data_IF_085385692301
#
_entry.id   IF_085385692301
#
_cell.length_a   1.000
_cell.length_b   1.000
_cell.length_c   1.000
_cell.angle_alpha   90.00
_cell.angle_beta   90.00
_cell.angle_gamma   90.00
#
_symmetry.space_group_name_H-M   'P 1'
#
loop_
_entity.id
_entity.type
_entity.pdbx_description
1 polymer ?
#
# COMPACT_ATOMS: atom_id res chain seq x y z
N UNK A 1 25.09 15.71 -3.54
CA UNK A 1 24.12 15.50 -4.48
C UNK A 1 23.85 13.73 -4.31
N UNK A 2 24.72 12.76 -4.57
CA UNK A 2 24.19 11.61 -4.40
C UNK A 2 23.82 11.36 -2.75
N UNK A 3 24.13 11.28 -1.93
CA UNK A 3 23.63 11.21 -0.60
C UNK A 3 22.39 11.63 -0.47
N UNK A 4 21.76 12.71 -0.94
CA UNK A 4 20.51 13.29 -0.98
C UNK A 4 19.44 12.30 -1.83
N UNK A 5 19.70 11.68 -2.90
CA UNK A 5 19.07 10.93 -3.66
C UNK A 5 19.08 9.40 -2.82
N UNK A 6 20.04 8.76 -2.03
CA UNK A 6 19.69 7.74 -1.45
C UNK A 6 18.75 7.77 -0.14
N UNK A 7 19.15 8.90 0.13
CA UNK A 7 18.45 9.14 1.63
C UNK A 7 16.75 9.52 1.24
N UNK A 8 16.29 10.16 -0.07
CA UNK A 8 14.96 10.12 -0.30
C UNK A 8 14.61 8.71 -1.48
N UNK A 9 14.99 7.50 -1.30
CA UNK A 9 14.66 6.61 -2.17
C UNK A 9 14.67 5.75 -0.85
N UNK A 10 15.38 5.76 0.10
CA UNK A 10 14.81 5.03 1.75
C UNK A 10 13.62 5.14 2.26
N UNK A 11 13.43 7.46 2.32
CA UNK A 11 12.13 7.50 2.56
C UNK A 11 11.07 7.41 1.51
N UNK A 12 11.29 7.45 0.69
CA UNK A 12 9.92 7.05 -0.12
C UNK A 12 9.62 5.75 -0.14
N UNK A 13 10.68 4.31 -0.17
CA UNK A 13 10.06 2.73 0.26
C UNK A 13 9.80 2.81 1.79
N UNK A 14 9.75 3.57 2.96
CA UNK A 14 9.45 3.75 3.91
C UNK A 14 8.09 3.98 4.08
N UNK A 15 7.59 5.28 3.31
CA UNK A 15 6.40 5.75 3.03
C UNK A 15 5.72 5.11 2.43
N UNK A 16 6.21 4.80 1.62
CA UNK A 16 5.24 3.32 0.63
C UNK A 16 4.45 2.26 1.09
N UNK A 17 5.42 1.60 2.39
CA UNK A 17 5.44 0.17 2.67
C UNK A 17 4.44 0.84 3.82
N UNK A 18 4.70 1.87 4.73
CA UNK A 18 3.35 2.39 5.78
C UNK A 18 2.14 2.56 4.90
N UNK A 19 2.04 3.14 3.54
CA UNK A 19 1.03 3.04 2.72
C UNK A 19 0.29 2.12 2.43
N UNK A 20 1.39 0.48 2.55
CA UNK A 20 1.03 -0.92 1.93
C UNK A 20 -0.09 -1.23 3.08
N UNK A 21 0.38 -1.23 4.33
CA UNK A 21 0.49 -1.30 5.82
C UNK A 21 -1.38 -0.61 6.28
N UNK A 22 -1.89 0.10 5.21
CA UNK A 22 -3.31 0.29 5.37
C UNK A 22 -3.16 1.01 6.95
N UNK A 23 -2.08 1.56 7.55
CA UNK A 23 -2.12 2.23 8.89
C UNK A 23 -2.41 3.49 8.85
N UNK A 24 -2.79 4.13 7.58
CA UNK A 24 -3.20 5.68 7.15
C UNK A 24 -5.10 5.53 7.21
N UNK A 25 -5.37 4.52 6.88
CA UNK A 25 -6.57 4.41 6.25
C UNK A 25 -8.08 4.60 7.83
N UNK A 26 -6.63 4.59 9.54
CA UNK A 26 -7.68 5.04 10.14
C UNK A 26 -7.53 6.26 9.92
N UNK A 27 -7.37 7.70 9.23
CA UNK A 27 -7.46 8.74 9.16
C UNK A 27 -8.99 8.51 7.89
N UNK A 28 -8.83 8.06 7.41
CA UNK A 28 -9.85 7.64 6.28
C UNK A 28 -10.89 6.89 6.68
N UNK A 29 -11.38 6.14 8.07
CA UNK A 29 -12.35 5.71 8.59
C UNK A 29 -13.10 6.86 9.59
N UNK A 30 -12.30 8.33 10.05
CA UNK A 30 -13.11 9.26 11.01
C UNK A 30 -13.46 10.05 9.99
N UNK A 31 -12.93 10.64 8.77
CA UNK A 31 -13.28 11.21 7.37
C UNK A 31 -14.88 10.38 6.78
N UNK A 32 -14.66 9.13 7.08
CA UNK A 32 -16.02 8.65 6.36
C UNK A 32 -17.08 8.25 7.08
N UNK A 33 -17.14 8.59 8.15
CA UNK A 33 -17.86 8.05 9.43
C UNK A 33 -18.87 9.54 9.66
N UNK A 34 -18.44 10.75 8.68
CA UNK A 34 -19.53 11.84 8.66
C UNK A 34 -20.35 12.05 6.91
N UNK A 35 -19.62 11.00 6.11
CA UNK A 35 -20.19 11.03 4.33
C UNK A 35 -21.16 9.68 4.57
N UNK A 36 -22.20 9.28 4.49
CA UNK A 36 -22.84 8.51 4.20
C UNK A 36 -22.72 7.79 2.74
N UNK A 37 -22.61 8.63 1.73
CA UNK A 37 -22.64 8.81 0.35
C UNK A 37 -21.03 7.56 -0.17
N UNK A 38 -20.04 7.51 1.08
CA UNK A 38 -18.46 7.33 0.49
C UNK A 38 -19.03 5.66 1.54
N UNK A 39 -19.92 5.36 1.96
CA UNK A 39 -20.06 3.84 2.54
C UNK A 39 -20.66 2.67 1.43
N UNK A 40 -21.44 3.52 0.99
CA UNK A 40 -22.68 2.89 -0.35
C UNK A 40 -21.88 2.45 -1.83
N UNK A 41 -20.71 3.56 -2.39
CA UNK A 41 -19.94 2.98 -3.13
C UNK A 41 -18.89 2.17 -3.06
N UNK A 42 -18.87 1.30 -2.28
CA UNK A 42 -17.53 0.56 -1.56
C UNK A 42 -16.19 0.89 -2.00
N UNK A 43 -15.87 2.10 -2.03
CA UNK A 43 -14.27 2.15 -2.11
C UNK A 43 -14.51 3.33 -0.74
N UNK A 44 -13.63 2.25 0.04
CA UNK A 44 -13.31 3.15 1.56
C UNK A 44 -12.29 4.08 1.66
N UNK A 45 -11.60 4.23 0.96
CA UNK A 45 -10.88 5.01 0.80
C UNK A 45 -11.14 6.56 0.13
N UNK A 46 -10.57 7.41 1.41
CA UNK A 46 -10.72 8.56 1.30
C UNK A 46 -10.24 9.27 -0.01
N UNK A 47 -10.63 10.75 -0.44
CA UNK A 47 -10.03 11.01 -2.01
C UNK A 47 -8.54 11.27 -1.58
N UNK A 48 -8.19 12.16 -0.24
CA UNK A 48 -6.69 11.95 -0.02
C UNK A 48 -5.66 10.94 0.01
N UNK A 49 -6.09 9.45 0.12
CA UNK A 49 -6.21 8.03 0.22
C UNK A 49 -5.81 7.70 -1.21
N UNK A 50 -6.43 8.14 -1.74
CA UNK A 50 -6.56 7.90 -3.17
C UNK A 50 -5.56 8.83 -4.13
N UNK A 51 -5.51 9.97 -3.46
CA UNK A 51 -4.48 10.74 -4.40
C UNK A 51 -3.36 9.82 -4.06
N UNK A 52 -2.84 9.90 -2.91
CA UNK A 52 -1.46 9.16 -2.15
C UNK A 52 -0.75 8.01 -3.02
N UNK A 53 -2.14 7.35 -3.24
CA UNK A 53 -2.18 5.75 -3.59
C UNK A 53 -1.86 5.61 -5.13
N UNK A 54 -2.28 6.86 -6.01
CA UNK A 54 -1.93 7.22 -7.39
C UNK A 54 -0.34 7.72 -7.54
N UNK A 55 0.05 8.46 -6.66
CA UNK A 55 1.26 9.40 -6.44
C UNK A 55 2.43 8.22 -6.13
N UNK A 56 2.16 6.90 -5.84
CA UNK A 56 3.01 6.06 -4.94
C UNK A 56 2.96 5.31 -5.81
N UNK A 57 2.20 4.80 -7.12
CA UNK A 57 1.99 3.83 -8.19
C UNK A 57 2.63 4.65 -9.12
N UNK A 58 2.49 6.14 -9.75
CA UNK A 58 2.87 6.96 -10.86
C UNK A 58 4.60 6.78 -10.52
N UNK A 59 4.98 7.15 -9.32
CA UNK A 59 6.70 7.09 -8.81
C UNK A 59 6.85 5.64 -9.57
N UNK A 60 6.35 4.27 -8.91
CA UNK A 60 6.90 3.40 -9.12
C UNK A 60 6.82 2.69 -10.02
N UNK A 61 5.96 3.19 -10.94
CA UNK A 61 5.87 2.93 -12.32
C UNK A 61 7.13 3.55 -13.34
N UNK A 62 7.18 5.02 -13.13
CA UNK A 62 8.15 5.63 -13.61
C UNK A 62 9.63 5.58 -12.94
N UNK A 63 9.90 4.57 -11.62
CA UNK A 63 10.98 4.15 -11.71
C UNK A 63 11.02 2.51 -12.09
N UNK A 64 9.99 2.04 -12.05
CA UNK A 64 10.21 0.70 -13.13
C UNK A 64 10.49 0.91 -14.55
N UNK A 65 9.75 1.74 -15.29
CA UNK A 65 9.89 2.50 -17.12
C UNK A 65 11.69 2.82 -17.07
N UNK A 66 12.17 3.35 -16.06
CA UNK A 66 13.51 3.60 -15.83
C UNK A 66 14.71 3.02 -16.19
N UNK A 67 14.46 1.58 -15.57
CA UNK A 67 15.04 0.86 -15.46
C UNK A 67 14.32 -0.76 -15.27
N UNK A 68 13.87 -0.93 -16.69
CA UNK A 68 12.60 -1.52 -17.08
C UNK A 68 13.66 -2.74 -17.53
N UNK A 69 14.80 -3.02 -18.10
CA UNK A 69 15.71 -3.91 -18.37
C UNK A 69 16.30 -4.82 -17.63
N UNK A 70 17.05 -4.02 -16.33
CA UNK A 70 17.31 -5.10 -14.89
C UNK A 70 15.98 -5.88 -14.35
N UNK A 71 14.75 -5.43 -14.31
CA UNK A 71 13.90 -5.61 -13.81
C UNK A 71 12.72 -6.64 -14.86
N UNK A 72 12.63 -6.72 -15.74
CA UNK A 72 11.94 -7.51 -16.97
C UNK A 72 13.44 -8.94 -16.79
N UNK A 73 14.50 -8.62 -16.69
CA UNK A 73 14.98 -9.92 -16.54
C UNK A 73 14.74 -10.87 -15.14
N UNK A 74 14.76 -10.07 -14.24
CA UNK A 74 13.90 -10.83 -12.77
C UNK A 74 13.26 -11.42 -12.87
N UNK A 75 11.80 -10.45 -13.65
CA UNK A 75 10.70 -10.75 -13.92
C UNK A 75 10.43 -12.01 -14.85
N UNK A 76 11.17 -12.37 -15.56
CA UNK A 76 10.98 -13.60 -16.52
C UNK A 76 11.82 -14.80 -15.97
N UNK A 77 12.72 -14.57 -14.74
CA UNK A 77 12.95 -15.86 -14.00
C UNK A 77 12.08 -16.38 -13.12
N UNK A 78 11.20 -15.53 -12.84
CA UNK A 78 10.27 -15.60 -11.69
C UNK A 78 8.32 -15.85 -12.03
N UNK A 79 8.63 -16.68 -12.75
CA UNK A 79 7.39 -17.15 -13.96
C UNK A 79 5.86 -17.56 -13.21
N UNK A 80 6.20 -17.94 -11.80
CA UNK A 80 5.20 -18.38 -10.57
C UNK A 80 4.54 -17.43 -10.03
N UNK A 81 5.45 -15.92 -9.93
CA UNK A 81 4.77 -15.30 -9.70
C UNK A 81 3.69 -14.07 -10.47
N UNK A 82 4.08 -14.36 -12.14
CA UNK A 82 3.30 -13.70 -12.63
C UNK A 82 2.22 -14.73 -12.80
N UNK A 83 2.30 -15.53 -12.81
CA UNK A 83 1.14 -16.54 -12.88
C UNK A 83 0.37 -16.38 -11.94
N UNK A 84 0.63 -16.41 -10.56
CA UNK A 84 -0.09 -15.72 -9.55
C UNK A 84 -1.04 -14.04 -9.60
N UNK A 85 -0.20 -13.33 -9.66
CA UNK A 85 -0.41 -12.06 -10.85
C UNK A 85 -1.37 -12.18 -11.52
N UNK A 86 -1.42 -13.04 -12.65
CA UNK A 86 -2.66 -13.41 -13.73
C UNK A 86 -4.05 -13.46 -12.59
N UNK A 87 -3.79 -14.88 -12.16
CA UNK A 87 -5.03 -15.39 -11.15
C UNK A 87 -5.61 -14.00 -10.79
N UNK A 88 -4.70 -13.28 -10.31
CA UNK A 88 -5.26 -12.27 -8.72
C UNK A 88 -5.94 -10.79 -10.01
N UNK A 89 -5.60 -10.78 -11.31
CA UNK A 89 -6.34 -9.87 -12.51
C UNK A 89 -7.25 -10.54 -12.53
N UNK A 90 -7.59 -11.96 -13.29
CA UNK A 90 -9.10 -12.55 -13.70
C UNK A 90 -9.67 -13.14 -12.34
N UNK A 91 -9.43 -12.55 -10.88
CA UNK A 91 -10.46 -12.74 -9.95
C UNK A 91 -11.51 -11.24 -10.45
N UNK A 92 -11.16 -10.51 -10.82
CA UNK A 92 -12.17 -9.47 -11.58
C UNK A 92 -13.31 -10.64 -11.62
N UNK A 93 -13.38 -10.92 -12.71
CA UNK A 93 -14.64 -11.86 -13.50
C UNK A 93 -15.54 -12.67 -12.57
N UNK A 94 -15.08 -12.74 -11.55
CA UNK A 94 -16.11 -13.59 -10.91
C UNK A 94 -16.51 -12.43 -9.44
N UNK A 95 -16.30 -11.18 -9.81
CA UNK A 95 -16.40 -10.77 -7.97
C UNK A 95 -17.41 -10.21 -8.43
N UNK A 96 -18.48 -10.05 -7.46
CA UNK A 96 -19.94 -9.07 -6.74
C UNK A 96 -19.66 -7.63 -7.78
N UNK A 97 -18.77 -6.84 -6.79
CA UNK A 97 -18.13 -5.58 -7.90
C UNK A 97 -16.95 -5.49 -8.50
N UNK A 98 -17.09 -6.09 -9.57
CA UNK A 98 -15.81 -5.82 -10.52
C UNK A 98 -14.70 -4.88 -10.51
N UNK A 99 -15.59 -3.62 -10.78
CA UNK A 99 -14.99 -2.34 -10.33
C UNK A 99 -13.73 -2.13 -9.58
N UNK A 100 -14.12 -2.08 -8.40
CA UNK A 100 -13.23 -2.26 -7.15
C UNK A 100 -12.40 -3.36 -7.41
N UNK A 101 -12.79 -4.47 -7.73
CA UNK A 101 -11.78 -5.84 -7.39
C UNK A 101 -10.42 -5.47 -8.99
N UNK A 102 -10.87 -4.80 -9.59
CA UNK A 102 -10.07 -4.36 -10.68
C UNK A 102 -9.24 -3.29 -10.61
N UNK A 103 -9.96 -2.51 -9.86
CA UNK A 103 -8.85 -1.20 -8.94
C UNK A 103 -7.59 -1.82 -8.19
N UNK A 104 -8.08 -3.01 -7.42
CA UNK A 104 -7.35 -3.64 -6.23
C UNK A 104 -6.54 -4.42 -6.69
N UNK A 105 -6.79 -4.96 -8.23
CA UNK A 105 -6.06 -6.13 -8.94
C UNK A 105 -4.79 -4.66 -9.55
N UNK A 106 -5.06 -3.54 -10.29
CA UNK A 106 -3.97 -2.69 -10.61
C UNK A 106 -3.02 -2.48 -9.64
N UNK A 107 -3.79 -1.66 -7.95
CA UNK A 107 -2.77 -1.41 -7.00
C UNK A 107 -2.01 -2.94 -6.91
N UNK A 108 -2.53 -4.23 -6.34
CA UNK A 108 -1.48 -5.33 -5.96
C UNK A 108 -0.41 -5.50 -7.24
N UNK A 109 -0.84 -5.23 -8.80
CA UNK A 109 0.70 -4.77 -10.00
C UNK A 109 1.40 -4.01 -9.16
N UNK A 110 0.96 -2.77 -9.26
CA UNK A 110 1.80 -1.60 -8.86
C UNK A 110 2.51 -2.63 -7.51
N UNK A 111 2.21 -3.05 -6.50
CA UNK A 111 2.68 -3.12 -5.33
C UNK A 111 3.91 -4.58 -5.16
N UNK A 112 3.88 -5.19 -6.77
CA UNK A 112 4.87 -6.44 -7.10
C UNK A 112 5.70 -5.48 -8.05
N UNK A 113 5.71 -4.83 -8.65
CA UNK A 113 6.38 -3.99 -9.55
C UNK A 113 7.26 -2.88 -8.13
N UNK A 114 7.06 -2.69 -7.30
CA UNK A 114 7.54 -1.68 -6.08
C UNK A 114 8.49 -2.98 -5.24
N UNK A 115 7.61 -4.12 -5.23
CA UNK A 115 8.76 -5.01 -4.47
C UNK A 115 9.97 -5.23 -5.10
N UNK A 116 9.79 -5.58 -6.20
CA UNK A 116 10.35 -5.72 -7.46
C UNK A 116 11.70 -4.88 -7.95
N UNK A 117 11.56 -3.44 -7.41
CA UNK A 117 12.29 -2.47 -7.43
C UNK A 117 13.13 -2.45 -6.93
N UNK A 118 12.57 -2.45 -5.34
CA UNK A 118 13.37 -2.88 -3.71
C UNK A 118 14.42 -3.98 -3.85
N UNK A 119 13.73 -5.16 -4.27
CA UNK A 119 14.74 -6.28 -4.61
C UNK A 119 15.63 -6.17 -5.42
N UNK A 120 15.34 -5.29 -6.66
CA UNK A 120 17.15 -5.23 -7.52
C UNK A 120 17.53 -4.30 -6.91
N UNK A 121 17.80 -3.26 -5.85
CA UNK A 121 18.43 -2.38 -5.16
C UNK A 121 18.94 -2.46 -4.13
N UNK A 122 18.37 -3.14 -3.47
CA UNK A 122 18.99 -3.56 -1.78
C UNK A 122 19.28 -5.00 -1.64
N UNK A 123 19.97 -5.10 -0.74
CA UNK A 123 20.53 -6.29 -0.51
C UNK A 123 19.29 -6.96 0.57
N UNK A 124 19.40 -8.12 0.70
CA UNK A 124 18.07 -8.58 1.97
C UNK A 124 18.56 -8.15 3.07
N UNK A 125 19.27 -8.15 3.75
CA UNK A 125 19.72 -7.45 4.85
C UNK A 125 19.19 -5.68 4.94
N UNK A 126 19.71 -5.40 3.87
CA UNK A 126 19.30 -3.96 4.05
C UNK A 126 17.45 -3.98 3.97
N UNK A 127 16.78 -4.81 3.22
CA UNK A 127 15.48 -5.20 2.55
C UNK A 127 14.71 -5.12 4.55
N UNK A 128 15.61 -6.61 5.35
CA UNK A 128 15.11 -6.71 6.34
C UNK A 128 15.31 -4.98 7.34
N UNK A 129 16.50 -4.19 6.85
CA UNK A 129 15.97 -3.60 7.71
C UNK A 129 15.09 -1.78 7.67
N UNK A 130 14.60 -2.04 6.68
CA UNK A 130 13.72 -0.91 6.08
C UNK A 130 12.53 -1.50 6.89
N UNK A 131 12.26 -3.05 6.04
CA UNK A 131 10.92 -3.33 6.85
C UNK A 131 11.11 -3.54 8.61
N UNK A 132 11.98 -3.66 9.32
CA UNK A 132 12.54 -3.18 10.96
C UNK A 132 11.64 -1.89 11.18
N UNK A 133 12.46 -0.89 10.03
CA UNK A 133 12.07 0.78 10.61
C UNK A 133 10.92 0.76 10.44
N UNK A 134 10.20 0.21 9.21
CA UNK A 134 8.85 0.38 8.63
C UNK A 134 7.71 0.08 10.22
N UNK A 135 8.10 -1.22 10.28
CA UNK A 135 7.82 -1.52 11.92
C UNK A 135 7.35 -0.99 12.82
N UNK A 136 8.31 -0.68 13.65
CA UNK A 136 9.26 0.77 14.73
C UNK A 136 8.07 1.65 14.96
N UNK A 137 8.40 1.80 13.11
CA UNK A 137 7.74 3.38 13.80
C UNK A 137 5.83 2.84 13.58
N UNK A 138 5.25 1.98 12.83
CA UNK A 138 4.08 1.47 12.81
C UNK A 138 3.60 1.28 14.30
N UNK A 139 4.27 0.54 15.44
CA UNK A 139 4.11 0.03 16.17
C UNK A 139 4.22 1.44 17.20
N UNK A 140 5.10 2.88 16.84
CA UNK A 140 4.95 4.28 17.92
C UNK A 140 3.79 4.83 17.25
N UNK A 141 3.48 4.86 16.04
CA UNK A 141 2.22 5.40 15.69
C UNK A 141 1.29 4.75 16.20
N UNK A 142 0.77 3.33 16.22
CA UNK A 142 -0.41 2.40 16.75
C UNK A 142 -0.17 3.22 18.15
N UNK A 143 0.43 2.79 19.05
CA UNK A 143 0.77 3.35 20.18
C UNK A 143 0.44 4.69 20.81
N UNK A 144 0.91 5.68 20.09
CA UNK A 144 0.67 7.07 20.00
C UNK A 144 -0.91 7.29 19.97
N UNK A 145 -1.43 6.58 18.68
CA UNK A 145 -3.21 6.81 18.66
C UNK A 145 -3.95 6.21 19.70
N UNK A 146 -3.18 4.76 19.99
CA UNK A 146 -4.16 3.81 20.88
C UNK A 146 -4.20 5.13 22.61
N UNK A 147 -3.26 5.97 22.91
CA UNK A 147 -3.29 6.74 23.87
C UNK A 147 -3.74 7.92 24.08
N UNK A 148 -4.01 8.56 22.56
CA UNK A 148 -4.61 9.81 22.31
C UNK A 148 -6.07 10.01 21.97
N UNK A 149 -6.51 8.35 21.56
CA UNK A 149 -8.12 8.29 21.01
C UNK A 149 -8.55 7.25 21.70
N UNK A 150 -8.88 7.11 22.94
CA UNK A 150 -9.43 5.45 23.59
C UNK A 150 -10.60 5.76 23.07
N UNK A 151 -11.44 6.79 22.72
CA UNK A 151 -13.00 6.50 22.26
C UNK A 151 -13.02 6.08 21.13
N UNK A 152 -11.76 6.10 19.92
CA UNK A 152 -12.22 5.17 18.91
C UNK A 152 -11.83 4.02 19.09
N UNK A 153 -11.36 3.32 20.03
CA UNK A 153 -11.26 1.86 20.75
C UNK A 153 -12.21 1.35 21.09
N UNK A 154 -13.78 1.69 20.83
CA UNK A 154 -14.48 1.81 21.36
C UNK A 154 -15.50 1.45 20.43
N UNK A 155 -16.06 0.63 19.58
CA UNK A 155 -17.03 0.74 18.86
C UNK A 155 -18.38 1.55 19.65
N UNK A 156 -18.63 2.79 19.26
CA UNK A 156 -20.00 3.30 19.02
C UNK A 156 -20.94 3.29 18.11
N UNK A 157 -21.82 2.03 17.75
CA UNK A 157 -22.65 1.72 16.69
C UNK A 157 -23.80 1.08 17.38
N UNK A 158 -24.66 0.87 16.11
CA UNK A 158 -26.08 0.21 16.64
C UNK A 158 -26.08 -1.06 17.32
N UNK A 159 -24.88 -1.61 17.28
CA UNK A 159 -24.60 -3.21 18.11
C UNK A 159 -24.06 -2.85 19.38
N UNK A 160 -24.18 -1.94 20.56
CA UNK A 160 -24.06 -2.23 21.76
C UNK A 160 -25.11 -2.65 22.54
N UNK A 161 -24.35 -3.66 22.62
CA UNK A 161 -24.82 -5.17 23.70
C UNK A 161 -25.89 -5.76 22.74
N UNK A 162 -25.39 -6.38 21.57
CA UNK A 162 -25.32 -7.88 21.09
C UNK A 162 -24.70 -8.86 21.60
#
# INVERSE_FOLDING_TARGET
MQKILETLDKAFIVISLLYFTSTLNFFGGISSADNPALRDSGDENSAVLSLMQYVILGITFLLTCIRSQRIAYLASKRRFLWALVALAILSFLWSPIPDVTLRKAIVFLGLILFGLNVAARYTLEEQLRLLCITMGLIILINVVFTLSLPWAAIESGEHQGA
#
